data_IF_695354685277
#
_entry.id   IF_695354685277
#
_cell.length_a   1.000
_cell.length_b   1.000
_cell.length_c   1.000
_cell.angle_alpha   90.00
_cell.angle_beta   90.00
_cell.angle_gamma   90.00
#
_symmetry.space_group_name_H-M   'P 1'
#
loop_
_entity.id
_entity.type
_entity.pdbx_description
1 polymer ?
#
# COMPACT_ATOMS: atom_id res chain seq x y z
N UNK A 1 -5.17 -12.78 20.66
CA UNK A 1 -7.11 -13.08 20.51
C UNK A 1 -7.10 -13.80 19.04
N UNK A 2 -7.61 -14.86 19.39
CA UNK A 2 -8.00 -16.06 18.33
C UNK A 2 -9.24 -15.89 18.09
N UNK A 3 -10.14 -15.22 17.20
CA UNK A 3 -11.09 -15.27 16.44
C UNK A 3 -11.80 -15.92 15.36
N UNK A 4 -13.08 -17.02 15.93
CA UNK A 4 -13.84 -17.40 15.30
C UNK A 4 -14.59 -16.62 13.83
N UNK A 5 -14.16 -16.38 13.13
CA UNK A 5 -14.79 -15.30 11.68
C UNK A 5 -16.34 -15.02 12.20
N UNK A 6 -16.82 -15.70 12.22
CA UNK A 6 -18.52 -14.99 12.25
C UNK A 6 -18.81 -14.76 13.51
N UNK A 7 -17.43 -14.49 14.75
CA UNK A 7 -18.02 -13.57 15.88
C UNK A 7 -16.98 -12.97 15.64
N UNK A 8 -15.81 -12.20 15.00
CA UNK A 8 -14.94 -11.36 14.99
C UNK A 8 -15.93 -10.21 14.87
N UNK A 9 -15.85 -9.06 15.81
CA UNK A 9 -16.36 -7.56 16.03
C UNK A 9 -16.78 -6.93 15.16
N UNK A 10 -15.94 -6.87 13.98
CA UNK A 10 -15.75 -6.37 12.85
C UNK A 10 -16.23 -7.10 11.59
N UNK A 11 -16.37 -8.19 11.41
CA UNK A 11 -16.31 -9.33 10.55
C UNK A 11 -18.20 -9.84 10.23
N UNK A 12 -18.24 -9.93 11.72
CA UNK A 12 -19.74 -10.60 11.59
C UNK A 12 -21.03 -9.38 11.18
N UNK A 13 -20.65 -8.19 11.49
CA UNK A 13 -21.47 -6.74 11.55
C UNK A 13 -21.17 -5.66 10.35
N UNK A 14 -20.28 -6.56 9.31
CA UNK A 14 -19.37 -5.61 8.76
C UNK A 14 -21.16 -5.35 7.73
N UNK A 15 -20.99 -3.85 7.62
CA UNK A 15 -22.30 -3.30 6.91
C UNK A 15 -22.39 -3.63 5.64
N UNK A 16 -21.19 -3.94 4.63
CA UNK A 16 -21.56 -4.62 3.22
C UNK A 16 -21.26 -5.95 2.86
N UNK A 17 -20.59 -6.89 3.54
CA UNK A 17 -20.35 -7.88 3.82
C UNK A 17 -19.94 -8.83 4.90
N UNK A 18 -21.02 -8.87 5.58
CA UNK A 18 -21.21 -9.92 7.02
C UNK A 18 -20.80 -11.27 6.76
N UNK A 19 -20.20 -11.58 7.46
CA UNK A 19 -19.51 -12.79 7.41
C UNK A 19 -20.37 -13.84 8.80
N UNK A 20 -21.53 -14.21 8.27
CA UNK A 20 -22.29 -15.12 9.28
C UNK A 20 -21.96 -16.53 9.59
N UNK A 21 -20.67 -16.90 8.98
CA UNK A 21 -19.86 -18.59 9.27
C UNK A 21 -18.72 -18.13 9.25
N UNK A 22 -17.91 -19.16 9.47
CA UNK A 22 -16.43 -19.52 9.76
C UNK A 22 -16.03 -20.54 8.71
N UNK A 23 -16.50 -21.52 8.43
CA UNK A 23 -16.51 -22.51 7.29
C UNK A 23 -16.60 -22.12 5.70
N UNK A 24 -15.13 -21.48 5.53
CA UNK A 24 -15.17 -21.36 4.18
C UNK A 24 -15.73 -22.04 3.40
N UNK A 25 -15.93 -23.38 3.52
CA UNK A 25 -16.32 -24.83 2.27
C UNK A 25 -18.26 -24.02 2.61
N UNK A 26 -19.10 -23.89 3.71
CA UNK A 26 -20.24 -23.76 3.29
C UNK A 26 -20.23 -22.13 2.97
N UNK A 27 -19.50 -21.34 2.91
CA UNK A 27 -19.53 -19.80 2.33
C UNK A 27 -19.61 -19.48 1.26
N UNK A 28 -18.57 -20.35 0.38
CA UNK A 28 -18.26 -20.92 -0.98
C UNK A 28 -19.26 -21.31 -1.67
N UNK A 29 -19.91 -22.68 -0.89
CA UNK A 29 -20.83 -23.14 -1.87
C UNK A 29 -22.16 -22.51 -1.87
N UNK A 30 -22.38 -21.16 -1.20
CA UNK A 30 -23.38 -20.17 -1.66
C UNK A 30 -22.92 -19.76 -3.04
N UNK A 31 -22.00 -19.10 -3.08
CA UNK A 31 -21.46 -18.75 -4.36
C UNK A 31 -21.47 -19.29 -5.49
N UNK A 32 -20.91 -20.63 -5.36
CA UNK A 32 -20.00 -21.51 -6.51
C UNK A 32 -20.99 -22.91 -6.85
N UNK A 33 -21.45 -23.37 -7.63
CA UNK A 33 -21.78 -25.06 -8.31
C UNK A 33 -19.98 -25.50 -8.04
N UNK A 34 -19.45 -26.35 -7.02
CA UNK A 34 -18.14 -26.68 -7.17
C UNK A 34 -18.34 -27.55 -5.96
N UNK A 35 -17.25 -28.68 -6.37
CA UNK A 35 -17.05 -29.37 -4.79
C UNK A 35 -15.83 -29.13 -4.53
N UNK A 36 -16.11 -28.86 -3.20
CA UNK A 36 -15.05 -28.11 -2.14
C UNK A 36 -14.45 -29.38 -1.23
N UNK A 37 -13.43 -29.25 -1.53
CA UNK A 37 -12.85 -30.00 -0.71
C UNK A 37 -11.43 -29.37 0.24
N UNK A 38 -11.48 -30.53 1.61
CA UNK A 38 -10.42 -29.57 2.87
C UNK A 38 -9.20 -30.17 2.46
N UNK A 39 -7.77 -29.75 3.06
CA UNK A 39 -7.13 -30.31 3.49
C UNK A 39 -6.49 -30.12 4.86
N UNK A 40 -6.97 -30.49 5.80
CA UNK A 40 -6.76 -29.58 7.48
C UNK A 40 -5.14 -30.03 8.05
N UNK A 41 -4.89 -29.12 9.28
CA UNK A 41 -3.92 -29.20 9.74
C UNK A 41 -3.67 -30.03 9.88
N UNK A 42 -3.60 -31.28 10.37
CA UNK A 42 -3.57 -32.72 10.86
C UNK A 42 -3.37 -33.43 9.57
N UNK A 43 -4.08 -33.17 8.02
CA UNK A 43 -3.29 -34.28 7.28
C UNK A 43 -1.99 -33.22 6.65
N UNK A 44 -2.00 -31.54 6.88
CA UNK A 44 -0.56 -30.80 6.93
C UNK A 44 0.66 -31.31 7.63
N UNK A 45 0.18 -31.76 8.43
CA UNK A 45 1.41 -32.09 9.57
C UNK A 45 2.03 -33.58 9.82
N UNK A 46 1.63 -34.13 8.69
CA UNK A 46 1.68 -35.44 8.52
C UNK A 46 3.20 -35.32 7.50
N UNK A 47 4.00 -36.77 7.43
CA UNK A 47 5.58 -36.60 6.84
C UNK A 47 5.31 -35.96 5.13
N UNK A 48 6.62 -35.27 4.76
CA UNK A 48 6.19 -34.79 3.39
C UNK A 48 6.11 -35.90 1.98
N UNK A 49 6.25 -36.74 2.09
CA UNK A 49 5.70 -37.68 0.76
C UNK A 49 4.32 -37.85 0.95
N UNK A 50 3.65 -38.17 2.11
CA UNK A 50 1.97 -38.63 2.61
C UNK A 50 1.86 -37.15 2.19
N UNK A 51 2.02 -36.39 2.95
CA UNK A 51 1.06 -35.11 2.66
C UNK A 51 1.41 -34.78 1.34
N UNK A 52 2.18 -34.74 0.62
CA UNK A 52 2.21 -35.03 -1.36
C UNK A 52 1.06 -35.46 -2.14
N UNK A 53 0.98 -36.79 -1.91
CA UNK A 53 0.54 -37.69 -2.22
C UNK A 53 -1.22 -37.16 -1.61
N UNK A 54 -1.21 -37.25 -0.82
CA UNK A 54 -2.92 -36.73 -0.45
C UNK A 54 -3.16 -35.69 -1.43
N UNK A 55 -2.08 -34.33 -0.74
CA UNK A 55 -2.77 -32.75 -1.69
C UNK A 55 -3.20 -33.48 -3.29
N UNK A 56 -1.96 -34.26 -3.92
CA UNK A 56 -2.16 -34.21 -5.53
C UNK A 56 -3.32 -35.07 -5.34
N UNK A 57 -3.76 -36.18 -4.53
CA UNK A 57 -5.28 -36.99 -4.81
C UNK A 57 -6.43 -36.64 -4.41
N UNK A 58 -6.42 -34.90 -3.39
CA UNK A 58 -7.37 -34.26 -3.00
C UNK A 58 -7.63 -33.31 -4.54
N UNK A 59 -6.88 -32.61 -4.71
CA UNK A 59 -7.11 -31.41 -6.00
C UNK A 59 -7.38 -32.44 -7.46
N UNK A 60 -7.49 -33.83 -7.80
CA UNK A 60 -7.57 -33.89 -8.52
C UNK A 60 -9.42 -34.67 -8.17
N UNK A 61 -9.67 -34.89 -7.08
CA UNK A 61 -11.01 -35.07 -6.75
C UNK A 61 -11.69 -34.17 -6.20
N UNK A 62 -11.66 -32.76 -6.45
CA UNK A 62 -12.52 -31.26 -5.93
C UNK A 62 -11.83 -30.71 -6.83
N UNK A 63 -13.46 -29.72 -7.31
CA UNK A 63 -13.26 -28.56 -8.21
C UNK A 63 -12.00 -27.44 -7.44
N UNK A 64 -12.12 -26.85 -5.90
CA UNK A 64 -11.58 -26.37 -5.38
C UNK A 64 -11.08 -26.90 -3.53
N UNK A 65 -9.97 -26.82 -3.43
CA UNK A 65 -9.04 -27.29 -2.02
C UNK A 65 -8.61 -26.32 -1.89
N UNK A 66 -9.48 -26.02 -0.63
CA UNK A 66 -8.91 -25.22 0.69
C UNK A 66 -8.02 -25.68 1.77
N UNK A 67 -6.76 -24.89 1.87
CA UNK A 67 -5.71 -25.35 2.79
C UNK A 67 -6.10 -25.00 4.11
N UNK A 68 -6.00 -25.63 5.18
CA UNK A 68 -5.86 -24.70 6.50
C UNK A 68 -3.94 -24.46 7.01
N UNK A 69 -3.92 -23.30 7.66
CA UNK A 69 -2.56 -22.80 8.15
C UNK A 69 -2.48 -22.05 9.36
N UNK A 70 -2.02 -22.91 9.81
CA UNK A 70 -2.16 -22.35 11.34
C UNK A 70 -0.79 -21.68 12.14
N UNK A 71 0.96 -22.12 11.15
CA UNK A 71 1.62 -22.02 11.49
C UNK A 71 2.63 -21.74 10.75
N UNK A 72 4.28 -21.39 10.88
CA UNK A 72 4.98 -21.41 9.86
C UNK A 72 5.06 -22.59 8.95
N UNK A 73 5.17 -23.38 9.59
CA UNK A 73 5.70 -25.12 9.24
C UNK A 73 4.38 -25.22 8.30
N UNK A 74 3.02 -24.75 8.58
CA UNK A 74 2.01 -25.36 7.93
C UNK A 74 2.20 -24.35 6.40
N UNK A 75 2.48 -23.16 6.49
CA UNK A 75 2.93 -22.03 5.46
C UNK A 75 3.94 -22.51 4.29
N UNK A 76 5.00 -23.27 4.93
CA UNK A 76 6.26 -23.78 4.16
C UNK A 76 5.93 -25.48 3.75
N UNK A 77 4.91 -26.19 4.79
CA UNK A 77 4.45 -27.57 3.32
C UNK A 77 3.58 -26.80 2.11
N UNK A 78 2.63 -26.10 2.32
CA UNK A 78 1.77 -25.41 1.46
C UNK A 78 2.19 -24.95 0.36
N UNK A 79 3.16 -23.79 0.52
CA UNK A 79 4.05 -23.26 -0.91
C UNK A 79 4.93 -24.42 -1.35
N UNK A 80 5.35 -26.04 -0.58
CA UNK A 80 6.30 -26.39 -1.59
C UNK A 80 4.92 -27.46 -2.43
N UNK A 81 3.79 -27.44 -1.75
CA UNK A 81 3.07 -28.02 -2.80
C UNK A 81 2.33 -27.60 -3.86
N UNK A 82 2.13 -26.27 -3.39
CA UNK A 82 1.30 -25.29 -4.78
C UNK A 82 3.07 -25.03 -5.72
N UNK A 83 4.29 -24.98 -5.22
CA UNK A 83 5.24 -25.18 -6.26
C UNK A 83 5.22 -26.20 -7.02
N UNK A 84 5.11 -27.63 -6.77
CA UNK A 84 5.91 -28.53 -7.13
C UNK A 84 5.10 -29.30 -8.25
N UNK A 85 3.79 -28.84 -7.57
CA UNK A 85 2.42 -29.62 -9.14
C UNK A 85 2.18 -30.64 -9.22
N UNK A 86 0.63 -30.91 -9.23
CA UNK A 86 0.85 -32.39 -10.01
C UNK A 86 0.57 -32.15 -11.60
N UNK A 87 1.38 -32.75 -12.59
CA UNK A 87 1.61 -32.71 -14.08
C UNK A 87 1.80 -31.37 -14.39
N UNK A 88 2.13 -31.25 -15.64
CA UNK A 88 2.01 -29.76 -16.65
C UNK A 88 0.73 -28.93 -16.72
N UNK A 89 -0.23 -29.83 -15.63
CA UNK A 89 -1.48 -28.45 -15.36
C UNK A 89 -0.85 -27.29 -15.02
N UNK A 90 -1.81 -26.72 -15.46
CA UNK A 90 -2.06 -25.57 -15.15
C UNK A 90 -3.05 -25.16 -13.48
N UNK A 91 -2.31 -24.73 -12.35
CA UNK A 91 -3.30 -24.72 -11.73
C UNK A 91 -3.47 -23.02 -11.04
N UNK A 92 -4.91 -23.07 -10.61
CA UNK A 92 -5.33 -21.80 -10.18
C UNK A 92 -5.20 -21.56 -9.03
N UNK A 93 -4.39 -20.51 -8.29
CA UNK A 93 -4.21 -20.07 -6.98
C UNK A 93 -5.03 -18.83 -6.20
N UNK A 94 -6.22 -19.58 -5.49
CA UNK A 94 -6.69 -18.08 -4.69
C UNK A 94 -6.01 -18.08 -3.07
N UNK A 95 -6.34 -16.76 -2.79
CA UNK A 95 -6.02 -16.17 -1.42
C UNK A 95 -6.05 -15.15 -0.94
N UNK A 96 -5.20 -14.67 0.53
CA UNK A 96 -4.79 -13.35 0.47
C UNK A 96 -3.21 -13.53 0.51
N UNK A 97 -2.86 -12.17 1.23
CA UNK A 97 -1.00 -12.10 1.03
C UNK A 97 -0.70 -13.50 1.84
N UNK A 98 -1.26 -14.38 2.58
CA UNK A 98 -0.98 -15.88 2.80
C UNK A 98 -0.15 -16.88 1.66
N UNK A 99 -0.83 -17.18 0.54
CA UNK A 99 0.19 -17.85 -0.65
C UNK A 99 1.02 -17.03 -1.22
N UNK A 100 1.33 -15.99 -0.93
CA UNK A 100 2.45 -15.41 -1.36
C UNK A 100 3.74 -15.66 -0.50
N UNK A 101 3.34 -15.31 0.81
CA UNK A 101 4.06 -15.80 2.15
C UNK A 101 4.45 -17.04 1.92
N UNK A 102 3.47 -18.53 1.73
CA UNK A 102 3.86 -19.66 1.46
C UNK A 102 4.83 -20.17 0.16
N UNK A 103 4.50 -19.40 -1.02
CA UNK A 103 5.22 -19.67 -2.04
C UNK A 103 7.12 -18.74 -1.66
N UNK A 104 7.02 -17.91 -1.37
CA UNK A 104 8.05 -17.01 -1.24
C UNK A 104 8.80 -17.59 0.10
N UNK A 105 8.50 -18.29 1.28
CA UNK A 105 9.29 -18.98 1.09
C UNK A 105 9.91 -20.42 0.90
N UNK A 106 8.94 -21.51 0.08
CA UNK A 106 9.50 -22.47 -1.05
C UNK A 106 10.47 -22.12 -1.88
N UNK A 107 10.51 -21.12 -1.97
CA UNK A 107 11.20 -20.31 -3.11
C UNK A 107 12.71 -19.92 -2.53
N UNK A 108 12.92 -19.63 -1.23
CA UNK A 108 13.92 -19.07 -0.86
C UNK A 108 14.53 -20.91 -0.18
N UNK A 109 13.99 -22.13 0.16
CA UNK A 109 13.93 -23.02 0.31
C UNK A 109 14.53 -23.64 -0.98
N UNK A 110 14.02 -23.68 -1.89
CA UNK A 110 14.78 -24.11 -2.95
C UNK A 110 16.06 -23.09 -3.55
N UNK A 111 16.59 -21.75 -3.40
CA UNK A 111 17.13 -21.22 -3.38
C UNK A 111 16.78 -20.42 -5.18
N UNK A 112 15.71 -19.85 -5.27
CA UNK A 112 14.86 -19.36 -6.21
C UNK A 112 15.38 -17.70 -5.19
N UNK A 113 16.32 -16.90 -5.87
CA UNK A 113 16.72 -15.48 -5.27
C UNK A 113 15.41 -15.30 -5.12
N UNK A 114 14.99 -14.80 -3.92
CA UNK A 114 14.35 -13.23 -4.23
C UNK A 114 14.99 -12.41 -3.55
N UNK A 115 14.14 -10.59 -4.13
CA UNK A 115 14.73 -9.60 -3.68
C UNK A 115 15.84 -9.43 -2.88
N UNK A 116 16.90 -9.17 -3.05
CA UNK A 116 17.97 -8.62 -1.55
C UNK A 116 18.17 -7.32 -1.66
N UNK A 117 17.46 -6.69 -0.27
CA UNK A 117 17.20 -5.37 -0.37
C UNK A 117 18.97 -4.92 0.56
N UNK A 118 19.39 -5.68 0.53
CA UNK A 118 20.85 -5.50 1.60
C UNK A 118 21.52 -4.77 0.79
N UNK A 119 21.68 -4.50 -0.44
CA UNK A 119 22.76 -3.65 -1.90
C UNK A 119 21.90 -2.57 -1.77
N UNK A 120 21.52 -2.00 -1.12
CA UNK A 120 20.48 -0.09 -0.74
C UNK A 120 21.54 0.43 -0.28
N UNK A 121 22.37 0.13 0.52
CA UNK A 121 23.38 0.80 1.21
C UNK A 121 24.65 1.65 0.48
N UNK A 122 24.27 1.53 -1.14
CA UNK A 122 25.78 2.14 -1.44
C UNK A 122 26.30 3.69 -1.14
N UNK A 123 26.93 3.63 -0.09
CA UNK A 123 27.88 5.30 0.40
C UNK A 123 27.62 5.72 -1.33
N UNK A 124 26.97 6.61 -1.28
CA UNK A 124 26.96 7.99 -2.58
C UNK A 124 26.16 9.08 -2.01
N UNK A 125 27.15 10.19 -2.04
CA UNK A 125 26.43 11.39 -1.73
C UNK A 125 25.20 12.10 -3.09
N UNK A 126 23.76 11.93 -2.46
CA UNK A 126 23.30 13.21 -3.11
C UNK A 126 22.30 13.21 -1.98
N UNK A 127 22.28 14.10 -1.31
CA UNK A 127 20.27 14.20 -0.27
C UNK A 127 19.31 14.72 -1.66
N UNK A 128 18.61 14.29 -2.28
CA UNK A 128 17.66 14.50 -3.03
C UNK A 128 16.26 15.05 -2.08
N UNK A 129 15.76 15.85 -1.91
CA UNK A 129 14.46 16.58 -1.29
C UNK A 129 13.15 15.60 -1.43
N UNK A 130 12.68 15.45 -0.32
CA UNK A 130 11.96 14.61 -0.41
C UNK A 130 10.50 15.69 -0.07
N UNK A 131 9.37 15.28 -1.43
CA UNK A 131 8.00 16.05 -1.21
C UNK A 131 7.06 14.81 -0.46
N UNK A 132 6.03 15.45 0.36
CA UNK A 132 5.10 14.22 1.30
C UNK A 132 3.74 15.57 0.86
N UNK A 133 2.77 14.35 0.15
CA UNK A 133 1.54 15.08 0.06
C UNK A 133 0.97 13.91 0.78
N UNK A 134 0.24 14.55 1.88
CA UNK A 134 -0.80 13.95 2.56
C UNK A 134 -2.34 14.12 2.98
N UNK A 135 -3.13 13.61 2.47
CA UNK A 135 -4.67 13.74 2.74
C UNK A 135 -5.35 12.53 3.96
N UNK A 136 -4.33 12.38 4.31
CA UNK A 136 -4.44 11.46 5.64
C UNK A 136 -4.54 12.06 6.78
N UNK A 137 -6.23 12.18 7.66
CA UNK A 137 -6.47 12.35 9.01
C UNK A 137 -6.19 11.34 9.75
N UNK A 138 -5.03 10.83 10.28
CA UNK A 138 -5.14 9.39 11.35
C UNK A 138 -3.65 9.90 12.31
N UNK A 139 -4.35 9.75 13.32
CA UNK A 139 -3.14 9.94 14.19
C UNK A 139 -1.63 9.76 14.66
N UNK A 140 -1.66 8.90 13.77
CA UNK A 140 -0.28 7.75 12.96
C UNK A 140 0.28 9.08 12.09
N UNK A 141 -0.15 9.60 11.08
CA UNK A 141 0.25 10.00 10.15
C UNK A 141 0.24 11.72 10.70
N UNK A 142 -0.50 11.97 11.60
CA UNK A 142 -0.27 13.80 12.52
C UNK A 142 1.31 13.31 12.96
N UNK A 143 1.69 12.03 14.03
CA UNK A 143 2.56 11.74 14.53
C UNK A 143 4.28 11.69 13.86
N UNK A 144 3.79 11.28 12.33
CA UNK A 144 4.89 11.21 11.55
C UNK A 144 5.22 12.97 10.66
N UNK A 145 4.32 13.67 10.87
CA UNK A 145 4.42 14.35 10.02
C UNK A 145 4.96 15.86 11.57
N UNK A 146 4.45 15.31 12.72
CA UNK A 146 5.17 16.53 13.62
C UNK A 146 6.57 15.80 13.88
N UNK A 147 7.00 14.97 13.55
CA UNK A 147 8.12 14.64 13.70
C UNK A 147 9.34 14.87 13.07
N UNK A 148 8.54 14.92 11.66
CA UNK A 148 9.44 15.00 10.08
C UNK A 148 9.64 16.96 10.31
N UNK A 149 8.50 17.34 10.83
CA UNK A 149 8.93 18.90 11.04
C UNK A 149 10.05 19.40 12.51
N UNK A 150 10.13 18.42 13.17
CA UNK A 150 11.14 18.58 14.41
C UNK A 150 12.26 18.17 13.98
N UNK A 151 12.81 17.22 12.55
CA UNK A 151 13.72 16.91 12.26
C UNK A 151 14.35 17.48 11.00
N UNK A 152 13.76 19.17 10.71
CA UNK A 152 14.20 19.63 9.13
C UNK A 152 13.05 19.54 8.21
N UNK A 153 12.26 18.65 8.05
CA UNK A 153 10.72 19.16 7.44
C UNK A 153 10.55 20.35 7.29
N UNK A 154 9.74 20.74 5.89
CA UNK A 154 9.05 22.25 6.34
C UNK A 154 7.83 21.74 5.71
N UNK A 155 6.56 21.80 7.03
CA UNK A 155 5.18 21.68 6.43
C UNK A 155 4.88 22.70 5.78
N UNK A 156 3.63 22.36 4.93
CA UNK A 156 2.88 23.80 4.56
C UNK A 156 1.15 22.89 4.34
N UNK A 157 0.55 23.60 5.18
CA UNK A 157 -0.78 23.31 5.18
C UNK A 157 -1.59 23.90 3.87
N UNK A 158 -2.51 22.84 3.15
CA UNK A 158 -2.77 22.94 2.18
C UNK A 158 -4.22 23.53 2.24
N UNK A 159 -4.67 24.73 2.10
CA UNK A 159 -6.32 25.04 2.44
C UNK A 159 -6.98 24.76 1.50
N UNK A 160 -8.24 24.07 1.78
CA UNK A 160 -9.36 23.58 1.33
C UNK A 160 -9.74 24.78 -0.09
N UNK A 161 -9.94 26.03 -0.05
CA UNK A 161 -10.18 27.46 -0.90
C UNK A 161 -9.01 27.10 -1.84
N UNK A 162 -7.75 26.77 -1.73
CA UNK A 162 -6.53 27.19 -2.74
C UNK A 162 -7.16 26.29 -4.22
N UNK A 163 -8.25 24.95 -3.94
CA UNK A 163 -8.81 24.70 -5.22
C UNK A 163 -9.87 24.97 -5.82
N UNK A 164 -10.61 26.18 -5.33
CA UNK A 164 -11.90 26.62 -6.03
C UNK A 164 -11.57 27.90 -5.41
N UNK A 165 -10.49 28.72 -5.40
CA UNK A 165 -10.27 30.19 -5.86
C UNK A 165 -9.41 30.51 -6.89
N UNK A 166 -9.42 31.50 -7.16
CA UNK A 166 -8.45 32.45 -8.28
C UNK A 166 -7.17 31.63 -8.28
N UNK A 167 -6.99 31.19 -9.56
CA UNK A 167 -6.06 30.34 -10.60
C UNK A 167 -4.55 30.91 -9.68
N UNK A 168 -4.41 32.71 -9.81
CA UNK A 168 -3.27 33.34 -9.03
C UNK A 168 -2.86 32.55 -7.74
N UNK A 169 -3.63 32.65 -7.27
CA UNK A 169 -2.94 32.05 -5.54
C UNK A 169 -2.55 30.64 -5.94
N UNK A 170 -3.12 30.04 -6.88
CA UNK A 170 -2.88 28.28 -6.65
C UNK A 170 -1.55 28.36 -7.10
N UNK A 171 -1.07 29.31 -7.87
CA UNK A 171 0.43 29.66 -9.08
C UNK A 171 1.23 30.09 -8.01
N UNK A 172 1.03 31.31 -6.77
CA UNK A 172 1.80 31.69 -6.38
C UNK A 172 2.03 30.03 -5.25
N UNK A 173 1.51 29.98 -4.84
CA UNK A 173 1.68 28.48 -3.71
C UNK A 173 2.17 27.40 -4.39
N UNK A 174 2.51 26.79 -5.32
CA UNK A 174 2.78 26.02 -6.14
C UNK A 174 4.82 26.78 -6.27
N UNK A 175 4.59 27.95 -6.65
CA UNK A 175 6.41 28.78 -6.92
C UNK A 175 6.93 28.60 -5.03
N UNK A 176 6.03 28.82 -4.04
CA UNK A 176 6.77 28.78 -2.88
C UNK A 176 7.31 27.61 -2.34
N UNK A 177 6.65 26.41 -3.21
CA UNK A 177 6.84 25.02 -2.68
C UNK A 177 8.19 24.70 -3.70
N UNK A 178 8.15 25.02 -4.70
CA UNK A 178 8.87 24.73 -5.93
C UNK A 178 10.33 25.54 -5.27
N UNK A 179 10.38 26.90 -4.97
CA UNK A 179 11.51 27.70 -4.49
C UNK A 179 12.13 27.00 -3.49
N UNK A 180 11.13 25.99 -2.09
CA UNK A 180 11.94 25.56 -1.22
C UNK A 180 12.44 24.20 -1.74
N UNK A 181 12.03 23.50 -2.68
CA UNK A 181 12.51 22.40 -3.01
C UNK A 181 13.33 22.76 -3.70
N UNK A 182 13.89 23.54 -4.91
CA UNK A 182 14.60 23.87 -5.35
C UNK A 182 16.28 24.09 -4.08
N UNK A 183 15.88 24.97 -3.12
CA UNK A 183 16.62 25.17 -2.21
C UNK A 183 16.84 23.92 -1.41
N UNK A 184 16.58 22.98 -1.67
CA UNK A 184 17.39 21.39 -0.80
C UNK A 184 16.09 21.35 0.32
N UNK A 185 15.19 22.03 0.88
CA UNK A 185 14.28 22.04 1.67
C UNK A 185 13.70 20.13 1.35
N UNK A 186 13.16 19.47 2.23
CA UNK A 186 12.28 18.26 1.96
C UNK A 186 10.61 19.33 2.41
N UNK A 187 9.55 18.85 1.98
CA UNK A 187 8.38 19.72 1.63
C UNK A 187 6.89 18.61 2.17
N UNK A 188 6.36 19.07 3.18
CA UNK A 188 5.59 17.92 3.56
C UNK A 188 3.99 19.43 3.56
N UNK A 189 3.06 18.69 2.03
CA UNK A 189 1.65 19.21 2.05
C UNK A 189 0.96 18.87 3.12
N UNK A 190 0.49 18.95 3.16
CA UNK A 190 -0.95 17.87 3.91
C UNK A 190 -2.21 19.04 4.62
N UNK A 191 -3.24 18.31 4.18
CA UNK A 191 -4.84 18.85 4.31
C UNK A 191 -5.14 19.08 5.89
N UNK A 192 -4.88 17.81 6.67
CA UNK A 192 -5.17 17.86 8.22
C UNK A 192 -4.20 17.25 9.00
N UNK A 193 -4.37 17.17 10.23
CA UNK A 193 -3.56 16.68 11.26
C UNK A 193 -4.35 15.87 12.07
N UNK A 194 -4.57 14.91 11.92
CA UNK A 194 -5.29 13.81 12.59
C UNK A 194 -6.62 13.96 12.50
N UNK A 195 -7.67 13.62 13.40
CA UNK A 195 -9.12 13.00 12.83
C UNK A 195 -9.80 14.06 13.80
N UNK A 196 -9.03 15.01 14.60
CA UNK A 196 -10.17 15.74 15.73
C UNK A 196 -9.60 17.33 14.59
N UNK A 197 -8.58 17.27 13.80
CA UNK A 197 -8.47 18.87 13.09
C UNK A 197 -9.64 19.60 12.43
N UNK A 198 -9.29 20.67 13.12
CA UNK A 198 -10.88 21.81 12.65
C UNK A 198 -10.88 22.22 11.25
N UNK A 199 -9.80 22.06 10.49
CA UNK A 199 -9.84 21.99 8.97
C UNK A 199 -10.61 20.96 8.65
N UNK A 200 -10.88 20.03 9.11
CA UNK A 200 -11.91 19.03 8.46
C UNK A 200 -13.35 19.56 7.98
N UNK A 201 -13.88 20.22 9.62
CA UNK A 201 -14.99 20.82 9.67
C UNK A 201 -15.29 21.68 8.35
N UNK A 202 -14.16 22.72 8.32
CA UNK A 202 -13.98 23.83 7.22
C UNK A 202 -13.91 23.41 5.57
N UNK A 203 -13.39 22.27 5.70
CA UNK A 203 -13.16 21.19 4.05
C UNK A 203 -14.48 20.79 3.97
N UNK A 204 -15.04 19.97 5.13
CA UNK A 204 -16.76 19.77 4.44
C UNK A 204 -17.59 21.19 4.08
N UNK A 205 -17.66 21.88 4.84
CA UNK A 205 -18.91 22.95 4.77
C UNK A 205 -18.46 23.50 3.61
N UNK A 206 -16.89 23.60 3.06
CA UNK A 206 -16.87 24.35 1.81
C UNK A 206 -17.23 23.57 1.01
N UNK A 207 -17.08 22.20 0.65
CA UNK A 207 -16.99 20.81 -0.18
C UNK A 207 -18.84 20.69 -0.47
N UNK A 208 -19.09 21.39 0.46
CA UNK A 208 -21.28 21.38 0.49
C UNK A 208 -21.69 22.54 -0.04
N UNK A 209 -20.70 23.95 0.26
CA UNK A 209 -21.47 24.64 -0.56
C UNK A 209 -21.40 24.54 -2.09
N UNK A 210 -20.11 23.95 -2.29
CA UNK A 210 -19.98 23.73 -4.10
C UNK A 210 -20.83 23.00 -4.62
N UNK A 211 -21.68 22.08 -3.79
CA UNK A 211 -22.64 21.20 -4.26
C UNK A 211 -21.93 19.40 -3.90
N UNK A 212 -20.62 19.23 -3.38
CA UNK A 212 -20.15 18.08 -3.55
C UNK A 212 -20.45 17.06 -2.65
N UNK A 213 -20.94 16.29 -2.83
CA UNK A 213 -21.52 15.04 -2.31
C UNK A 213 -20.73 14.44 -0.97
N UNK A 214 -20.82 14.56 0.51
CA UNK A 214 -19.63 13.75 1.09
C UNK A 214 -18.88 12.24 1.18
N UNK A 215 -19.76 11.64 -0.22
CA UNK A 215 -19.14 10.56 -0.62
C UNK A 215 -18.09 11.00 -1.59
N UNK A 216 -17.97 11.73 -2.29
CA UNK A 216 -17.09 12.10 -3.06
C UNK A 216 -16.35 13.00 -2.74
N UNK A 217 -15.91 13.37 -1.61
CA UNK A 217 -14.80 14.13 -0.83
C UNK A 217 -13.64 13.71 -1.28
N UNK A 218 -13.15 12.28 -1.11
CA UNK A 218 -12.16 12.04 -1.05
C UNK A 218 -11.20 12.08 -2.86
N UNK A 219 -12.71 11.58 -2.88
CA UNK A 219 -12.15 11.75 -4.44
C UNK A 219 -11.64 13.26 -5.27
N UNK A 220 -12.15 13.95 -4.68
CA UNK A 220 -12.40 15.42 -5.15
C UNK A 220 -11.13 16.17 -4.48
N UNK A 221 -10.36 15.98 -3.49
CA UNK A 221 -9.32 16.22 -2.57
C UNK A 221 -7.96 15.34 -3.00
N UNK A 222 -8.35 14.38 -3.27
CA UNK A 222 -7.28 13.40 -4.17
C UNK A 222 -6.65 13.98 -5.48
N UNK A 223 -7.67 13.91 -6.06
CA UNK A 223 -7.77 14.51 -7.57
C UNK A 223 -6.98 15.95 -7.78
N UNK A 224 -7.92 17.02 -7.16
CA UNK A 224 -7.24 18.53 -6.94
C UNK A 224 -5.96 18.03 -6.02
N UNK A 225 -4.74 17.41 -5.25
CA UNK A 225 -3.93 17.12 -4.90
C UNK A 225 -2.90 16.22 -5.78
N UNK A 226 -3.56 15.35 -6.91
CA UNK A 226 -2.93 15.17 -7.73
C UNK A 226 -2.29 15.99 -9.13
N UNK A 227 -3.70 16.87 -9.03
CA UNK A 227 -3.00 17.93 -10.02
C UNK A 227 -1.89 19.24 -9.34
N UNK A 228 -2.06 19.27 -7.99
CA UNK A 228 -1.16 20.18 -7.29
C UNK A 228 0.29 19.58 -7.73
N UNK A 229 0.69 18.35 -7.18
CA UNK A 229 1.61 17.58 -7.28
C UNK A 229 2.36 17.58 -8.84
N UNK A 230 1.44 17.23 -9.67
CA UNK A 230 2.05 17.08 -11.04
C UNK A 230 2.41 18.33 -11.50
N UNK A 231 1.69 19.81 -11.03
CA UNK A 231 2.80 20.84 -11.32
C UNK A 231 3.43 21.09 -10.40
N UNK A 232 3.55 20.88 -9.51
CA UNK A 232 5.14 21.41 -8.53
C UNK A 232 6.18 20.26 -9.64
N UNK A 233 5.93 19.24 -9.80
CA UNK A 233 6.80 18.06 -10.37
C UNK A 233 7.10 18.27 -11.58
N UNK A 234 6.69 18.97 -13.15
CA UNK A 234 6.81 19.89 -13.86
C UNK A 234 7.93 20.89 -13.66
N UNK A 235 7.74 21.59 -12.70
CA UNK A 235 8.78 23.04 -12.50
C UNK A 235 9.63 22.34 -11.63
N UNK A 236 10.24 21.51 -11.40
CA UNK A 236 11.19 20.83 -10.25
C UNK A 236 11.63 19.62 -9.83
N UNK A 237 12.97 19.02 -10.32
CA UNK A 237 13.03 17.57 -9.84
C UNK A 237 12.98 17.47 -8.31
N UNK A 238 12.43 16.82 -7.88
CA UNK A 238 12.14 15.94 -6.53
C UNK A 238 12.94 14.41 -6.33
N UNK A 239 13.44 14.53 -5.21
CA UNK A 239 14.40 12.94 -5.06
C UNK A 239 13.38 11.89 -5.27
N UNK A 240 12.19 12.26 -4.20
CA UNK A 240 11.22 11.10 -3.29
C UNK A 240 9.99 11.84 -3.19
N UNK A 241 8.92 10.85 -3.71
CA UNK A 241 7.46 11.38 -3.45
C UNK A 241 7.13 10.37 -2.52
N UNK A 242 6.26 10.71 -1.42
CA UNK A 242 5.53 10.54 -0.73
C UNK A 242 4.30 10.42 -0.38
N UNK A 243 3.44 9.54 -0.52
CA UNK A 243 1.90 10.03 -0.67
C UNK A 243 1.22 9.08 0.51
N UNK A 244 0.55 10.13 1.65
CA UNK A 244 0.20 9.97 2.50
C UNK A 244 -1.40 10.28 2.53
N UNK A 245 -2.07 8.79 3.09
CA UNK A 245 -3.69 8.56 2.78
C UNK A 245 -3.63 6.88 1.97
N UNK A 246 -5.06 6.32 2.60
CA UNK A 246 -5.41 5.18 1.83
C UNK A 246 -5.95 5.80 0.15
N UNK A 247 -7.46 5.84 0.31
CA UNK A 247 -7.81 6.59 -1.25
C UNK A 247 -7.27 7.36 -1.53
N UNK A 248 -6.71 8.78 -1.10
CA UNK A 248 -6.29 9.56 -1.65
C UNK A 248 -4.76 9.48 -2.31
N UNK A 249 -4.01 8.88 -1.90
CA UNK A 249 -2.58 8.03 -2.68
C UNK A 249 -3.16 7.88 -4.01
N UNK A 250 -4.19 6.75 -4.05
CA UNK A 250 -4.91 5.88 -5.43
C UNK A 250 -5.68 7.42 -6.38
N UNK A 251 -5.88 8.08 -5.71
CA UNK A 251 -6.57 9.28 -6.60
C UNK A 251 -5.12 10.09 -7.02
N UNK A 252 -3.98 10.43 -6.85
CA UNK A 252 -2.59 11.34 -6.85
C UNK A 252 -2.23 10.38 -7.65
N UNK A 253 -2.17 8.94 -7.63
CA UNK A 253 -1.20 8.55 -8.58
C UNK A 253 -1.71 8.27 -9.68
N UNK A 254 -3.19 7.70 -10.11
CA UNK A 254 -3.66 8.39 -11.24
C UNK A 254 -4.05 9.10 -12.19
N UNK A 255 -3.72 10.48 -10.80
CA UNK A 255 -3.85 11.88 -11.82
C UNK A 255 -2.17 12.45 -12.15
N UNK A 256 -1.40 11.45 -11.80
CA UNK A 256 0.47 11.81 -12.30
C UNK A 256 0.31 10.22 -13.45
N UNK A 257 -0.08 9.85 -13.41
CA UNK A 257 -0.84 9.22 -14.75
C UNK A 257 0.55 7.75 -14.94
N UNK A 258 0.64 7.36 -13.11
CA UNK A 258 1.16 6.26 -13.07
C UNK A 258 0.54 4.90 -13.13
N UNK A 259 1.24 4.30 -14.18
CA UNK A 259 0.35 2.55 -14.60
C UNK A 259 0.92 1.62 -13.53
N UNK A 260 2.28 1.65 -13.31
CA UNK A 260 3.41 0.54 -13.11
C UNK A 260 3.90 1.05 -11.83
N UNK A 261 4.10 -0.03 -10.52
CA UNK A 261 5.08 -0.35 -9.47
C UNK A 261 5.86 -1.26 -9.53
N UNK A 262 7.09 -0.90 -9.04
CA UNK A 262 7.93 -1.88 -8.49
C UNK A 262 8.61 -1.83 -7.08
N UNK A 263 8.16 -2.41 -6.52
CA UNK A 263 8.86 -2.40 -5.38
C UNK A 263 10.44 -2.57 -4.84
N UNK A 264 11.40 -1.48 -4.60
CA UNK A 264 12.86 -1.25 -4.92
C UNK A 264 13.16 -1.12 -3.29
N UNK A 265 12.13 -0.84 -2.14
CA UNK A 265 12.86 -0.93 -0.42
C UNK A 265 11.63 -1.40 0.02
N UNK A 266 12.03 -2.00 1.15
CA UNK A 266 10.66 -2.13 2.07
C UNK A 266 11.16 -1.37 3.50
N UNK A 267 10.69 -0.16 3.04
CA UNK A 267 10.91 1.19 4.23
C UNK A 267 9.77 0.74 5.96
N UNK A 268 8.97 -0.03 5.65
CA UNK A 268 8.14 -0.32 6.84
C UNK A 268 6.98 -1.50 6.19
N UNK A 269 6.62 -2.45 7.12
CA UNK A 269 5.26 -3.27 6.59
C UNK A 269 4.16 -2.74 5.94
N UNK A 270 4.15 -3.15 4.60
CA UNK A 270 2.65 -2.05 4.39
C UNK A 270 3.19 -1.29 3.51
N UNK A 271 4.24 -0.54 3.56
CA UNK A 271 4.61 0.85 3.22
C UNK A 271 5.83 1.00 2.40
N UNK A 272 6.19 0.12 1.59
CA UNK A 272 7.46 0.02 0.54
C UNK A 272 7.54 1.46 -0.31
N UNK A 273 9.16 1.87 -0.76
CA UNK A 273 9.64 2.71 -1.74
C UNK A 273 9.37 1.49 -2.56
N UNK A 274 8.63 2.49 -3.95
CA UNK A 274 8.53 1.66 -4.95
C UNK A 274 9.01 2.64 -6.13
N UNK A 275 9.61 2.06 -7.34
CA UNK A 275 9.72 3.08 -8.57
C UNK A 275 8.58 2.86 -9.49
N UNK A 276 8.29 4.41 -10.40
CA UNK A 276 6.99 4.32 -11.21
C UNK A 276 7.22 4.11 -12.35
N UNK A 277 6.30 3.51 -12.94
CA UNK A 277 6.07 3.76 -14.94
C UNK A 277 4.88 4.40 -14.87
N UNK A 278 5.40 5.27 -15.67
CA UNK A 278 4.19 6.58 -16.54
C UNK A 278 4.89 6.82 -18.08
N UNK A 279 3.54 7.19 -18.89
CA UNK A 279 4.25 7.96 -19.91
C UNK A 279 4.52 9.51 -19.70
N UNK A 280 4.56 9.96 -18.69
CA UNK A 280 5.06 11.05 -18.45
C UNK A 280 6.60 11.28 -17.61
N UNK A 281 7.33 11.68 -18.63
CA UNK A 281 8.62 11.90 -17.80
C UNK A 281 8.88 12.16 -16.68
N UNK A 282 8.25 13.33 -15.73
CA UNK A 282 8.57 13.54 -14.56
C UNK A 282 7.92 12.81 -13.58
N UNK A 283 7.02 11.80 -13.91
CA UNK A 283 6.48 11.18 -13.12
C UNK A 283 7.08 9.33 -13.24
N UNK A 284 7.76 9.18 -14.55
CA UNK A 284 8.68 7.88 -14.70
C UNK A 284 9.92 7.70 -13.95
N UNK A 285 9.99 6.47 -13.91
CA UNK A 285 11.16 6.01 -12.72
C UNK A 285 11.29 6.55 -11.70
N UNK A 286 10.88 7.56 -11.27
CA UNK A 286 10.65 8.14 -10.06
C UNK A 286 11.00 7.39 -8.82
N UNK A 287 11.31 7.62 -7.49
CA UNK A 287 10.79 7.12 -6.34
C UNK A 287 9.85 7.41 -5.83
N UNK A 288 9.04 6.67 -5.27
CA UNK A 288 7.50 6.61 -4.70
C UNK A 288 7.13 6.35 -3.38
N UNK A 289 6.56 6.49 -2.40
CA UNK A 289 6.01 5.40 -1.26
C UNK A 289 4.66 6.03 -1.07
N UNK A 290 3.90 4.71 -1.27
CA UNK A 290 3.01 4.70 -1.12
C UNK A 290 2.21 4.16 0.88
N UNK A 291 1.43 5.33 1.33
CA UNK A 291 1.70 4.46 2.51
C UNK A 291 0.10 4.91 3.29
N UNK A 292 -0.42 4.02 3.80
CA UNK A 292 -1.51 3.96 4.48
C UNK A 292 -1.41 4.76 5.54
N UNK A 293 -2.78 5.31 5.83
CA UNK A 293 -3.04 6.25 6.93
C UNK A 293 -2.28 5.67 8.15
N UNK A 294 -2.48 4.56 8.37
CA UNK A 294 -1.87 3.84 9.54
C UNK A 294 -0.76 3.38 9.52
N UNK A 295 -0.22 3.20 8.37
CA UNK A 295 1.44 2.35 7.72
C UNK A 295 2.35 3.21 8.81
N UNK A 296 3.82 2.73 8.82
CA UNK A 296 4.65 3.31 9.04
C UNK A 296 5.48 3.53 10.45
N UNK A 297 6.46 3.11 10.78
CA UNK A 297 6.88 3.80 12.13
C UNK A 297 6.91 5.51 12.18
N UNK A 298 7.23 5.56 13.30
CA UNK A 298 7.63 7.36 13.42
C UNK A 298 8.20 8.02 12.70
N UNK A 299 9.55 7.76 12.39
CA UNK A 299 10.53 8.32 11.80
C UNK A 299 10.30 7.72 10.08
N UNK A 300 9.40 7.21 9.45
CA UNK A 300 8.62 6.78 8.02
C UNK A 300 9.79 7.84 7.21
N UNK A 301 9.55 9.43 7.36
CA UNK A 301 9.39 10.42 6.46
C UNK A 301 11.03 10.60 6.29
N UNK A 302 11.76 10.71 7.72
CA UNK A 302 13.10 10.62 7.83
C UNK A 302 13.86 9.61 7.26
N UNK A 303 13.57 8.12 7.42
CA UNK A 303 14.17 6.82 7.08
C UNK A 303 13.96 6.77 5.94
N UNK A 304 13.10 7.70 4.79
CA UNK A 304 13.31 7.94 3.68
C UNK A 304 14.46 8.77 3.03
N UNK A 305 14.45 9.83 3.74
CA UNK A 305 15.35 11.09 3.54
C UNK A 305 16.86 10.32 3.78
N UNK A 306 16.84 9.22 4.21
CA UNK A 306 18.49 9.03 5.04
C UNK A 306 18.80 7.60 3.60
N UNK A 307 17.90 6.80 2.77
CA UNK A 307 17.90 6.29 1.87
C UNK A 307 19.21 6.63 0.80
N UNK A 308 19.70 5.65 0.49
CA UNK A 308 20.74 6.19 -1.06
C UNK A 308 19.33 5.94 -2.27
N UNK A 309 19.73 6.77 -3.10
CA UNK A 309 19.14 6.95 -4.57
C UNK A 309 19.44 5.59 -5.27
N UNK A 310 18.53 4.57 -5.79
CA UNK A 310 18.89 3.69 -6.69
C UNK A 310 19.19 3.93 -8.02
N UNK A 311 20.20 3.82 -8.31
CA UNK A 311 20.11 4.13 -9.57
C UNK A 311 20.33 2.85 -9.90
N UNK A 312 19.58 2.67 -11.16
CA UNK A 312 19.88 1.09 -12.61
C UNK A 312 21.11 1.01 -12.50
N UNK A 313 21.36 -0.03 -12.25
CA UNK A 313 23.02 -1.09 -13.03
C UNK A 313 22.76 -0.98 -14.69
#
# INVERSE_FOLDING_TARGET
MLWRRCRHPVLSSHPVTPMNGADLRNHLRKQLEADIGLMDINELSQDGENVKEQYFKKIQSHDILLLDALNHENMRVIGRLLWEKPNKSTQFVVGSSGVEYALASCWRDIGIPTLNFSNFYRSGTIRENVLVVSGSCSMITHQQIANALSNGFHGIRIPIHLFTNNQQYLKSFIEEVVELLIGGKSVILYTALGSRDGSIGVTREHLNALGIQPREYGHFIGKQLGILTNEIMNKCRIGRLVLAGGDTSGFITKELGIYGLEMIHQVSPGAPLCRTYSDNRHTDQIELALKGGQLGGKNYFEDLLKLNMIRKC
#
